data_IF_185775191000
#
_entry.id   IF_185775191000
#
_cell.length_a   1.000
_cell.length_b   1.000
_cell.length_c   1.000
_cell.angle_alpha   90.00
_cell.angle_beta   90.00
_cell.angle_gamma   90.00
#
_symmetry.space_group_name_H-M   'P 1'
#
loop_
_entity.id
_entity.type
_entity.pdbx_description
1 polymer ?
#
# COMPACT_ATOMS: atom_id res chain seq x y z
N UNK A 1 12.81 30.53 -32.63
CA UNK A 1 12.68 30.57 -31.27
C UNK A 1 11.52 29.80 -30.98
N UNK A 2 10.26 29.42 -31.53
CA UNK A 2 9.13 28.83 -30.99
C UNK A 2 9.52 27.24 -31.49
N UNK A 3 10.19 26.70 -32.12
CA UNK A 3 10.61 25.36 -32.28
C UNK A 3 12.05 25.13 -31.11
N UNK A 4 12.54 25.38 -30.55
CA UNK A 4 13.45 25.22 -29.48
C UNK A 4 12.70 25.25 -28.24
N UNK A 5 11.25 26.00 -28.02
CA UNK A 5 10.62 26.21 -26.82
C UNK A 5 9.54 24.56 -26.67
N UNK A 6 8.89 24.49 -28.30
CA UNK A 6 8.05 23.39 -28.58
C UNK A 6 8.89 21.70 -28.34
N UNK A 7 9.99 21.74 -28.65
CA UNK A 7 10.98 20.62 -28.86
C UNK A 7 11.41 20.21 -27.18
N UNK A 8 11.48 21.48 -26.26
CA UNK A 8 11.63 20.96 -24.91
C UNK A 8 10.74 20.94 -24.23
N UNK A 9 9.64 21.60 -24.66
CA UNK A 9 8.12 20.93 -23.99
C UNK A 9 7.50 19.61 -23.97
N UNK A 10 8.34 19.24 -25.51
CA UNK A 10 8.07 17.39 -25.92
C UNK A 10 9.01 16.47 -24.69
N UNK A 11 10.17 17.06 -24.41
CA UNK A 11 10.85 16.35 -23.65
C UNK A 11 10.46 16.66 -21.96
N UNK A 12 10.42 17.82 -21.74
CA UNK A 12 10.02 18.35 -20.04
C UNK A 12 8.68 17.87 -19.29
N UNK A 13 7.76 17.62 -20.40
CA UNK A 13 6.74 17.10 -20.21
C UNK A 13 6.50 15.71 -19.65
N UNK A 14 6.83 14.89 -20.61
CA UNK A 14 7.06 13.45 -19.69
C UNK A 14 7.84 13.13 -19.16
N UNK A 15 8.99 13.96 -18.86
CA UNK A 15 9.81 13.58 -17.82
C UNK A 15 8.95 14.31 -16.02
N UNK A 16 8.56 15.11 -16.25
CA UNK A 16 7.92 15.44 -15.28
C UNK A 16 6.72 14.56 -14.90
N UNK A 17 6.36 14.02 -15.82
CA UNK A 17 4.78 13.39 -15.73
C UNK A 17 5.24 11.51 -15.14
N UNK A 18 6.55 11.07 -15.90
CA UNK A 18 7.41 9.69 -15.27
C UNK A 18 7.17 10.37 -13.89
N UNK A 19 8.32 11.64 -13.52
CA UNK A 19 8.67 11.18 -12.12
C UNK A 19 7.63 11.44 -11.34
N UNK A 20 6.54 12.35 -11.69
CA UNK A 20 5.32 12.55 -10.30
C UNK A 20 4.68 11.13 -10.37
N UNK A 21 4.58 10.08 -11.36
CA UNK A 21 3.79 8.41 -11.25
C UNK A 21 4.54 7.60 -11.02
N UNK A 22 6.05 7.63 -10.42
CA UNK A 22 7.12 6.37 -10.75
C UNK A 22 6.44 6.62 -8.91
N UNK A 23 6.69 4.53 -8.84
CA UNK A 23 6.03 3.52 -7.91
C UNK A 23 6.92 4.68 -6.60
N UNK A 24 5.94 4.55 -5.30
CA UNK A 24 6.66 5.19 -4.18
C UNK A 24 5.81 4.63 -3.40
N UNK A 25 6.99 4.67 -2.24
CA UNK A 25 6.26 3.85 -0.68
C UNK A 25 5.43 4.79 0.28
N UNK A 26 4.34 4.31 0.40
CA UNK A 26 3.28 5.40 1.03
C UNK A 26 3.28 5.22 2.53
N UNK A 27 3.43 4.00 2.72
CA UNK A 27 3.64 3.73 4.27
C UNK A 27 4.47 2.34 4.54
N UNK A 28 5.32 2.00 5.94
CA UNK A 28 5.96 1.20 6.00
C UNK A 28 6.19 1.03 6.98
N UNK A 29 5.66 -0.32 8.31
CA UNK A 29 5.42 -0.10 10.03
C UNK A 29 5.63 -1.84 9.83
N UNK A 30 6.52 -1.49 10.60
CA UNK A 30 6.13 -3.16 11.87
C UNK A 30 5.09 -3.40 12.80
N UNK A 31 4.56 -4.37 12.66
CA UNK A 31 3.93 -4.75 14.12
C UNK A 31 4.45 -6.15 14.65
N UNK A 32 3.70 -6.14 15.79
CA UNK A 32 4.02 -7.35 16.46
C UNK A 32 3.17 -7.41 17.67
N UNK A 33 1.94 -8.46 17.23
CA UNK A 33 0.97 -9.35 18.70
C UNK A 33 1.78 -10.08 18.94
N UNK A 34 1.68 -10.57 20.40
CA UNK A 34 2.11 -11.33 21.16
C UNK A 34 1.00 -12.26 21.42
N UNK A 35 -0.14 -12.61 21.26
CA UNK A 35 -1.06 -13.25 21.61
C UNK A 35 -2.53 -12.63 21.53
N UNK A 36 -3.56 -13.01 20.94
CA UNK A 36 -4.65 -12.62 20.83
C UNK A 36 -5.32 -11.59 20.01
N UNK A 37 -6.61 -10.80 19.82
CA UNK A 37 -7.56 -9.91 18.85
C UNK A 37 -6.44 -8.63 19.38
N UNK A 38 -5.57 -8.15 18.26
CA UNK A 38 -5.18 -6.53 17.98
C UNK A 38 -5.53 -6.08 16.88
N UNK A 39 -5.26 -4.81 16.52
CA UNK A 39 -5.34 -4.19 15.45
C UNK A 39 -4.59 -2.79 15.46
N UNK A 40 -3.50 -2.74 14.02
CA UNK A 40 -2.87 -1.11 13.97
C UNK A 40 -3.50 -0.84 13.05
N UNK A 41 -3.58 0.81 12.88
CA UNK A 41 -4.63 1.19 12.21
C UNK A 41 -3.09 2.65 11.91
N UNK A 42 -3.05 3.01 10.51
CA UNK A 42 -2.21 4.05 10.08
C UNK A 42 -2.78 4.26 8.31
N UNK A 43 -3.12 5.96 9.16
CA UNK A 43 -3.43 7.10 7.59
C UNK A 43 -2.48 7.25 6.94
N UNK A 44 -2.88 6.85 5.82
CA UNK A 44 -2.31 7.20 4.66
C UNK A 44 -2.53 7.97 3.65
N UNK A 45 -1.99 8.51 2.28
CA UNK A 45 -2.45 9.66 1.40
C UNK A 45 -2.00 8.97 0.47
N UNK A 46 -3.14 8.79 -1.09
CA UNK A 46 -2.20 8.38 -1.97
C UNK A 46 -2.27 9.65 -2.93
N UNK A 47 -1.35 10.12 -3.15
CA UNK A 47 -0.57 11.33 -3.87
C UNK A 47 -1.53 11.52 -5.10
N UNK A 48 -1.92 12.97 -6.09
CA UNK A 48 -2.00 12.79 -6.81
C UNK A 48 -1.07 12.38 -8.06
N UNK A 49 -1.97 12.20 -9.25
CA UNK A 49 -1.55 11.63 -10.43
C UNK A 49 -1.36 9.74 -9.96
N UNK A 50 -1.38 9.57 -8.92
CA UNK A 50 -1.03 8.13 -8.40
C UNK A 50 -2.65 7.17 -8.50
N UNK A 51 -2.88 6.09 -9.06
CA UNK A 51 -4.25 5.80 -9.46
C UNK A 51 -3.77 3.97 -8.82
N UNK A 52 -2.81 3.39 -8.53
CA UNK A 52 -3.02 2.27 -8.12
C UNK A 52 -1.83 2.17 -6.88
N UNK A 53 -2.37 1.23 -5.89
CA UNK A 53 -1.76 0.66 -4.34
C UNK A 53 -1.57 -0.85 -4.87
N UNK A 54 -0.43 -0.90 -4.16
CA UNK A 54 0.08 -2.44 -3.73
C UNK A 54 0.38 -2.49 -2.00
N UNK A 55 -0.52 -3.59 -1.57
CA UNK A 55 -0.20 -4.09 -0.02
C UNK A 55 0.51 -5.44 -0.29
N UNK A 56 1.51 -5.03 0.71
CA UNK A 56 2.66 -6.03 0.93
C UNK A 56 3.36 -6.32 2.44
N UNK A 57 2.79 -7.69 2.56
CA UNK A 57 2.94 -7.99 3.90
C UNK A 57 3.72 -9.07 4.36
N UNK A 58 5.42 -8.91 4.95
CA UNK A 58 6.18 -9.77 4.96
C UNK A 58 5.66 -10.31 6.61
N UNK A 59 5.54 -11.35 6.26
CA UNK A 59 5.36 -12.20 8.14
C UNK A 59 6.87 -12.66 8.69
N UNK A 60 7.58 -12.20 9.16
CA UNK A 60 8.82 -12.90 9.79
C UNK A 60 8.86 -13.94 10.86
N UNK A 61 7.61 -14.27 11.85
CA UNK A 61 7.41 -15.58 12.29
C UNK A 61 5.62 -15.03 12.79
N UNK A 62 5.48 -16.33 13.31
CA UNK A 62 3.68 -16.42 13.53
C UNK A 62 2.81 -17.42 13.11
N UNK A 63 1.60 -17.88 13.60
CA UNK A 63 0.85 -18.57 13.47
C UNK A 63 -0.37 -18.06 13.83
N UNK A 64 -1.19 -17.28 13.18
CA UNK A 64 -2.33 -16.39 13.27
C UNK A 64 -2.74 -16.07 12.35
N UNK A 65 -4.09 -16.02 12.46
CA UNK A 65 -5.47 -15.24 11.75
C UNK A 65 -5.10 -13.31 11.67
N UNK A 66 -4.55 -12.98 10.18
CA UNK A 66 -5.17 -11.41 9.56
C UNK A 66 -5.43 -11.17 9.04
N UNK A 67 -5.90 -9.97 9.10
CA UNK A 67 -6.61 -9.43 8.14
C UNK A 67 -6.17 -7.90 7.54
N UNK A 68 -6.01 -7.60 6.03
CA UNK A 68 -5.43 -6.38 6.08
C UNK A 68 -6.56 -5.51 5.37
N UNK A 69 -6.82 -4.59 5.42
CA UNK A 69 -8.19 -3.84 4.94
C UNK A 69 -7.45 -2.31 4.64
N UNK A 70 -7.87 -1.93 3.42
CA UNK A 70 -8.01 -0.46 2.70
C UNK A 70 -9.79 0.41 2.90
N UNK A 71 -9.60 1.38 4.06
CA UNK A 71 -10.68 1.99 4.24
C UNK A 71 -10.73 3.39 3.28
N UNK A 72 -11.92 3.85 2.89
CA UNK A 72 -12.01 5.46 2.99
C UNK A 72 -13.24 5.92 3.80
N UNK A 73 -13.07 6.15 5.07
CA UNK A 73 -13.82 6.54 6.18
C UNK A 73 -14.11 5.23 6.72
N UNK A 74 -15.46 4.90 6.69
CA UNK A 74 -16.49 3.87 7.28
C UNK A 74 -16.25 2.27 6.02
N UNK A 75 -16.06 2.80 4.59
CA UNK A 75 -16.25 2.24 3.73
C UNK A 75 -14.67 1.30 3.87
N UNK A 76 -15.01 -0.25 3.43
CA UNK A 76 -13.97 -0.99 2.88
C UNK A 76 -13.84 -0.76 1.81
N UNK A 77 -12.62 -0.26 0.95
CA UNK A 77 -12.56 -0.66 -0.62
C UNK A 77 -11.68 -1.81 -0.59
N UNK A 78 -11.04 -2.13 0.22
CA UNK A 78 -10.37 -3.53 -0.24
C UNK A 78 -10.14 -4.32 1.85
N UNK A 79 -10.01 -5.85 1.02
CA UNK A 79 -10.07 -6.31 2.23
C UNK A 79 -9.40 -8.11 2.22
N UNK A 80 -8.21 -8.42 2.69
CA UNK A 80 -7.37 -9.79 2.60
C UNK A 80 -7.58 -10.68 3.94
N UNK A 81 -7.65 -11.90 4.06
CA UNK A 81 -8.05 -12.30 5.32
C UNK A 81 -7.42 -13.64 5.26
N UNK A 82 -6.11 -13.94 5.68
CA UNK A 82 -5.64 -15.44 5.47
C UNK A 82 -4.98 -15.80 6.90
N UNK A 83 -5.14 -17.18 7.56
CA UNK A 83 -4.35 -17.79 8.25
C UNK A 83 -2.72 -18.36 7.86
N UNK A 84 -2.15 -17.61 8.37
CA UNK A 84 -0.76 -17.94 8.07
C UNK A 84 0.11 -19.13 9.15
N UNK A 85 1.19 -19.73 8.79
CA UNK A 85 1.89 -21.00 9.16
C UNK A 85 3.22 -20.59 9.17
N UNK A 86 3.82 -19.82 9.82
CA UNK A 86 5.35 -19.17 9.77
C UNK A 86 5.35 -18.17 8.55
N UNK A 87 6.46 -18.09 8.66
CA UNK A 87 7.34 -17.13 7.37
C UNK A 87 6.55 -17.00 5.98
N UNK A 88 6.23 -15.64 5.71
CA UNK A 88 5.38 -15.35 4.29
C UNK A 88 5.66 -14.50 3.52
N UNK A 89 5.67 -13.83 2.33
CA UNK A 89 5.09 -12.44 1.87
C UNK A 89 4.08 -12.70 1.30
N UNK A 90 2.93 -11.96 1.52
CA UNK A 90 1.61 -11.87 1.12
C UNK A 90 2.09 -10.57 0.01
N UNK A 91 1.61 -10.43 -0.98
CA UNK A 91 1.25 -9.01 -2.10
C UNK A 91 0.00 -9.36 -2.91
N UNK A 92 -0.46 -8.44 -2.28
CA UNK A 92 -1.72 -8.09 -3.28
C UNK A 92 -1.51 -6.98 -4.87
N UNK A 93 -2.61 -7.88 -5.89
CA UNK A 93 -2.78 -6.94 -7.34
C UNK A 93 -2.60 -5.56 -6.77
N UNK A 94 -2.88 -4.80 -8.03
CA UNK A 94 -2.66 -3.32 -7.85
C UNK A 94 -3.91 -2.62 -7.68
N UNK A 95 -4.15 -2.13 -7.09
CA UNK A 95 -5.64 -2.37 -6.41
C UNK A 95 -6.30 -0.53 -6.99
N UNK A 96 -6.90 -0.55 -7.79
CA UNK A 96 -7.32 1.14 -8.30
C UNK A 96 -7.86 1.79 -7.14
N UNK A 97 -7.17 2.51 -6.83
CA UNK A 97 -7.40 3.53 -5.56
C UNK A 97 -6.76 5.22 -6.12
N UNK A 98 -7.79 5.99 -6.20
CA UNK A 98 -7.63 7.75 -6.51
C UNK A 98 -6.98 8.18 -5.51
N UNK A 99 -6.53 9.62 -5.99
CA UNK A 99 -5.93 10.45 -5.22
C UNK A 99 -7.14 10.95 -3.92
N UNK A 100 -6.23 10.38 -2.71
CA UNK A 100 -7.24 10.71 -1.76
C UNK A 100 -6.38 10.16 -0.10
N UNK A 101 -7.03 10.67 1.12
CA UNK A 101 -6.94 10.09 2.27
C UNK A 101 -7.24 8.90 2.35
N UNK A 102 -6.74 7.85 2.80
CA UNK A 102 -7.26 6.30 3.71
C UNK A 102 -6.94 5.99 4.62
N UNK A 103 -7.77 4.40 5.33
CA UNK A 103 -6.64 4.31 6.42
C UNK A 103 -6.89 2.63 6.13
N UNK A 104 -5.53 2.41 6.54
CA UNK A 104 -4.79 0.93 6.19
C UNK A 104 -4.95 0.39 7.61
N UNK A 105 -5.73 -0.96 7.87
CA UNK A 105 -5.58 -1.41 8.90
C UNK A 105 -5.41 -2.84 8.95
N UNK A 106 -4.08 -3.19 9.83
CA UNK A 106 -4.00 -4.69 10.10
C UNK A 106 -4.46 -5.38 11.21
N UNK A 107 -4.71 -6.20 11.15
CA UNK A 107 -5.60 -6.89 12.67
C UNK A 107 -5.27 -8.49 12.87
N UNK A 108 -4.73 -9.29 13.91
CA UNK A 108 -4.67 -10.49 13.78
C UNK A 108 -6.47 -10.91 14.63
N UNK A 109 -6.38 -12.09 14.62
CA UNK A 109 -7.48 -13.00 15.63
C UNK A 109 -7.22 -14.11 15.88
N UNK A 110 -7.44 -14.33 16.76
CA UNK A 110 -7.07 -16.12 17.57
C UNK A 110 -5.63 -15.94 18.20
N UNK A 111 -5.69 -17.48 18.40
CA UNK A 111 -4.70 -18.03 19.62
C UNK A 111 -3.23 -17.91 18.47
N UNK A 112 -2.46 -17.04 19.18
CA UNK A 112 -1.20 -16.98 18.16
C UNK A 112 -0.06 -15.58 17.81
N UNK A 113 0.69 -15.92 17.81
CA UNK A 113 1.64 -14.46 17.61
C UNK A 113 1.97 -14.68 16.08
N UNK A 114 1.84 -13.03 15.96
CA UNK A 114 2.43 -12.18 14.38
C UNK A 114 3.35 -11.47 14.18
N UNK A 115 4.60 -11.25 13.84
CA UNK A 115 5.60 -10.28 13.68
C UNK A 115 5.89 -9.96 11.95
N UNK A 116 5.18 -8.91 11.96
CA UNK A 116 4.99 -8.42 10.22
C UNK A 116 5.15 -7.54 10.08
N UNK A 117 6.01 -7.23 8.80
CA UNK A 117 6.20 -5.74 8.06
C UNK A 117 5.06 -5.21 7.30
N UNK A 118 4.64 -4.40 7.00
CA UNK A 118 3.67 -4.06 6.32
C UNK A 118 4.17 -2.71 5.31
N UNK A 119 3.63 -3.01 4.26
CA UNK A 119 4.72 -2.06 3.07
C UNK A 119 2.82 -1.59 1.84
N UNK A 120 3.12 -0.21 2.18
CA UNK A 120 1.60 0.02 0.80
C UNK A 120 2.42 0.54 -0.34
N UNK A 121 2.33 0.60 -1.46
CA UNK A 121 3.36 0.93 -2.40
C UNK A 121 2.43 1.59 -3.52
N UNK A 122 2.28 2.83 -4.04
CA UNK A 122 1.49 3.45 -4.89
C UNK A 122 2.15 3.91 -6.15
N UNK A 123 1.64 3.86 -7.21
CA UNK A 123 2.15 4.72 -8.68
C UNK A 123 0.79 4.83 -9.48
N UNK A 124 1.17 5.69 -10.39
CA UNK A 124 0.02 6.43 -11.87
C UNK A 124 0.49 4.97 -12.56
N UNK A 125 -0.82 5.44 -13.01
CA UNK A 125 -1.30 4.35 -14.45
C UNK A 125 -0.65 3.84 -15.51
N UNK A 126 0.55 4.26 -15.75
CA UNK A 126 1.10 4.23 -16.88
C UNK A 126 2.35 3.61 -16.34
N UNK A 127 2.53 2.58 -15.47
CA UNK A 127 3.84 1.99 -14.82
C UNK A 127 2.83 0.57 -14.33
#
# INVERSE_FOLDING_TARGET
MFLGIAAAIIVVLPVAYSALTYSRVLVDFPVSFTIGADARNVEFEVPFLHEYVKVEVYIRNGNSLWTAKILSGEDVLWSHTTTQRGQTTYSSEWLKLPSGRYNFTFATAGIGSLEAEIKLTSKGGFW
#
